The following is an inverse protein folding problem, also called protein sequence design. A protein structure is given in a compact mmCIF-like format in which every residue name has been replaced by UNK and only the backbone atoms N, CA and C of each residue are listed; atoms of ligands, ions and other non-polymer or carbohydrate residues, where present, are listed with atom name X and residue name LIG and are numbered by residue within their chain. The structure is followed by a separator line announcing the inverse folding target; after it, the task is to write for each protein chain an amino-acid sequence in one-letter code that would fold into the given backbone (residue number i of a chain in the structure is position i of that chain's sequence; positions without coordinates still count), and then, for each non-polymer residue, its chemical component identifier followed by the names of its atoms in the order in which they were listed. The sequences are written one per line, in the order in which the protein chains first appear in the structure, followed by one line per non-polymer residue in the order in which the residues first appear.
data_IF_008498003204
#
_entry.id   IF_008498003204
#
_cell.length_a   1.000
_cell.length_b   1.000
_cell.length_c   1.000
_cell.angle_alpha   90.00
_cell.angle_beta   90.00
_cell.angle_gamma   90.00
#
_symmetry.space_group_name_H-M   'P 1'
#
loop_
_entity.id
_entity.type
_entity.pdbx_description
1 polymer ?
#
# COMPACT_ATOMS: atom_id res chain seq x y z
N UNK A 1 -40.36 -16.56 -18.98
CA UNK A 1 -39.23 -16.95 -18.11
C UNK A 1 -37.53 -16.44 -18.23
N UNK A 2 -37.65 -15.15 -18.19
CA UNK A 2 -36.26 -14.07 -18.23
C UNK A 2 -35.85 -14.26 -17.61
N UNK A 3 -34.20 -14.88 -17.87
CA UNK A 3 -32.84 -15.20 -17.02
C UNK A 3 -32.72 -14.07 -16.66
N UNK A 4 -32.37 -14.01 -15.46
CA UNK A 4 -31.99 -12.62 -14.33
C UNK A 4 -30.46 -12.48 -15.27
N UNK A 5 -30.43 -11.08 -15.69
CA UNK A 5 -28.72 -10.99 -16.28
C UNK A 5 -27.90 -10.30 -15.50
N UNK A 6 -27.65 -11.16 -14.63
CA UNK A 6 -26.66 -11.00 -13.88
C UNK A 6 -25.76 -9.82 -14.00
N UNK A 7 -25.58 -8.88 -13.48
CA UNK A 7 -25.06 -7.78 -13.91
C UNK A 7 -23.39 -7.93 -14.29
N UNK A 8 -22.84 -8.05 -15.10
CA UNK A 8 -21.37 -8.13 -15.60
C UNK A 8 -20.15 -7.07 -14.85
N UNK A 9 -20.81 -6.47 -14.28
CA UNK A 9 -20.63 -4.08 -13.97
C UNK A 9 -20.27 -4.79 -12.35
N UNK A 10 -21.27 -5.61 -11.24
CA UNK A 10 -21.00 -6.36 -9.96
C UNK A 10 -19.88 -6.95 -9.53
N UNK A 11 -19.88 -8.60 -10.87
CA UNK A 11 -18.63 -8.99 -10.79
C UNK A 11 -17.79 -8.36 -11.08
N UNK A 12 -17.22 -7.37 -11.68
CA UNK A 12 -15.88 -6.60 -11.95
C UNK A 12 -15.57 -5.91 -10.33
N UNK A 13 -16.38 -5.18 -10.05
CA UNK A 13 -15.90 -5.11 -8.72
C UNK A 13 -15.74 -5.79 -7.15
N UNK A 14 -16.48 -6.60 -7.93
CA UNK A 14 -16.01 -8.04 -5.96
C UNK A 14 -14.66 -8.33 -6.72
N UNK A 15 -14.45 -8.87 -7.46
CA UNK A 15 -12.83 -9.33 -8.34
C UNK A 15 -11.51 -8.33 -7.76
N UNK A 16 -12.16 -7.21 -7.95
CA UNK A 16 -11.00 -5.87 -7.61
C UNK A 16 -10.94 -5.69 -5.77
N UNK A 17 -12.02 -5.97 -5.28
CA UNK A 17 -11.92 -5.97 -4.04
C UNK A 17 -11.10 -7.17 -3.12
N UNK A 18 -11.72 -8.26 -3.64
CA UNK A 18 -10.63 -9.35 -3.37
C UNK A 18 -9.27 -9.30 -3.83
N UNK A 19 -9.15 -8.60 -4.93
CA UNK A 19 -7.68 -8.47 -5.06
C UNK A 19 -6.88 -7.22 -4.10
N UNK A 20 -7.50 -6.54 -3.89
CA UNK A 20 -6.89 -5.76 -2.75
C UNK A 20 -6.77 -6.27 -1.43
N UNK A 21 -7.79 -7.33 -0.67
CA UNK A 21 -7.56 -8.01 0.02
C UNK A 21 -6.38 -8.52 0.23
N UNK A 22 -6.32 -9.57 -1.16
CA UNK A 22 -4.84 -10.20 -1.10
C UNK A 22 -3.75 -9.06 -1.15
N UNK A 23 -3.75 -8.40 -1.43
CA UNK A 23 -2.30 -6.89 -1.24
C UNK A 23 -2.47 -6.94 0.39
N UNK A 24 -3.49 -6.23 0.79
CA UNK A 24 -3.52 -6.22 2.11
C UNK A 24 -3.13 -7.44 2.75
N UNK A 25 -3.14 -8.84 2.55
CA UNK A 25 -2.37 -9.92 3.11
C UNK A 25 -0.99 -9.68 3.04
N UNK A 26 -0.76 -9.91 2.26
CA UNK A 26 0.27 -9.91 1.46
C UNK A 26 1.20 -8.75 2.02
N UNK A 27 0.76 -7.50 2.11
CA UNK A 27 1.37 -6.73 2.95
C UNK A 27 1.69 -6.37 4.57
N UNK A 28 0.37 -6.88 4.99
CA UNK A 28 0.34 -7.16 6.69
C UNK A 28 1.75 -8.50 7.08
N UNK A 29 1.77 -9.32 5.77
CA UNK A 29 2.97 -10.40 5.99
C UNK A 29 4.23 -9.57 5.69
N UNK A 30 4.29 -8.88 4.45
CA UNK A 30 5.82 -8.30 4.46
C UNK A 30 5.88 -7.42 5.34
N UNK A 31 5.12 -6.78 5.88
CA UNK A 31 5.66 -5.59 7.72
C UNK A 31 6.71 -7.11 8.72
N UNK A 32 6.08 -8.03 8.87
CA UNK A 32 6.70 -8.75 9.67
C UNK A 32 8.20 -9.34 8.66
N UNK A 33 7.81 -9.64 7.47
CA UNK A 33 8.97 -10.19 6.41
C UNK A 33 10.05 -9.22 6.75
N UNK A 34 9.88 -8.10 6.78
CA UNK A 34 11.03 -6.67 6.61
C UNK A 34 11.57 -6.66 8.07
N UNK A 35 10.78 -6.99 9.00
CA UNK A 35 11.21 -6.38 10.60
C UNK A 35 12.38 -7.57 10.48
N UNK A 36 11.88 -8.94 10.24
CA UNK A 36 12.87 -9.90 10.32
C UNK A 36 14.22 -10.02 9.57
N UNK A 37 13.76 -9.39 8.07
CA UNK A 37 15.08 -9.18 7.38
C UNK A 37 16.12 -7.85 7.56
N UNK A 38 15.50 -7.12 8.55
CA UNK A 38 16.36 -5.60 9.30
C UNK A 38 17.27 -6.13 9.86
N UNK A 39 16.60 -7.56 10.40
CA UNK A 39 18.34 -8.06 11.83
C UNK A 39 19.36 -9.46 11.24
N UNK A 40 18.81 -9.18 9.54
CA UNK A 40 20.06 -9.98 9.54
C UNK A 40 21.07 -9.17 8.00
N UNK A 41 20.20 -7.87 7.70
CA UNK A 41 20.69 -6.82 6.39
C UNK A 41 20.27 -5.29 6.61
N UNK A 42 21.46 -4.88 5.82
CA UNK A 42 21.53 -3.60 6.00
C UNK A 42 19.94 -2.87 5.50
N UNK A 43 19.51 -1.85 5.92
CA UNK A 43 18.52 -1.62 5.83
C UNK A 43 18.26 -0.96 4.22
N UNK A 44 19.35 -0.20 4.24
CA UNK A 44 19.46 0.87 3.10
C UNK A 44 20.09 -0.58 1.58
N UNK A 45 20.38 -1.62 1.62
CA UNK A 45 20.68 -2.48 0.95
C UNK A 45 19.29 -3.56 0.78
N UNK A 46 18.46 -3.90 1.93
CA UNK A 46 17.39 -4.86 1.89
C UNK A 46 16.70 -3.86 1.10
N UNK A 47 16.50 -2.42 1.02
CA UNK A 47 15.51 -1.93 0.40
C UNK A 47 15.85 -1.74 -0.89
N UNK A 48 16.85 -1.31 -1.30
CA UNK A 48 17.92 -1.64 -3.03
C UNK A 48 17.36 -2.98 -3.78
N UNK A 49 17.44 -4.13 -3.34
CA UNK A 49 17.50 -5.35 -3.49
C UNK A 49 15.79 -5.59 -3.68
N UNK A 50 15.46 -5.73 -2.43
CA UNK A 50 13.94 -5.58 -2.99
C UNK A 50 13.00 -5.45 -4.46
N UNK A 51 13.59 -3.84 -4.17
CA UNK A 51 13.34 -3.29 -5.47
C UNK A 51 13.66 -4.00 -6.69
N UNK A 52 15.03 -3.67 -6.62
CA UNK A 52 15.60 -4.52 -7.96
C UNK A 52 14.73 -6.06 -8.41
N UNK A 53 15.18 -6.98 -7.59
CA UNK A 53 14.26 -7.84 -7.47
C UNK A 53 12.40 -8.12 -8.14
N UNK A 54 12.14 -7.17 -7.44
CA UNK A 54 10.50 -6.94 -8.13
C UNK A 54 10.22 -5.98 -9.10
N UNK A 55 11.50 -5.53 -9.89
CA UNK A 55 11.21 -4.53 -11.45
C UNK A 55 11.85 -5.73 -12.23
N UNK A 56 13.00 -6.78 -11.84
CA UNK A 56 12.96 -8.01 -12.44
C UNK A 56 11.91 -8.67 -12.91
N UNK A 57 10.92 -9.38 -11.49
CA UNK A 57 9.70 -9.56 -11.87
C UNK A 57 8.70 -8.94 -12.65
N UNK A 58 8.48 -7.71 -12.56
CA UNK A 58 7.70 -6.54 -13.16
C UNK A 58 8.10 -7.12 -14.74
N UNK A 59 9.27 -6.94 -14.85
CA UNK A 59 10.10 -7.36 -16.53
C UNK A 59 9.46 -8.20 -16.93
N UNK A 60 9.52 -9.79 -16.18
CA UNK A 60 9.21 -11.16 -16.26
C UNK A 60 7.92 -10.54 -16.66
N UNK A 61 6.92 -10.01 -16.15
CA UNK A 61 5.65 -10.23 -16.31
C UNK A 61 5.49 -9.73 -17.54
N UNK A 62 5.70 -8.67 -17.71
CA UNK A 62 5.52 -7.78 -18.95
C UNK A 62 5.99 -8.51 -20.34
N UNK A 63 7.31 -8.89 -20.23
CA UNK A 63 7.17 -9.46 -21.33
C UNK A 63 6.74 -10.97 -21.67
N UNK A 64 6.34 -12.00 -20.61
CA UNK A 64 5.13 -12.85 -20.67
C UNK A 64 3.92 -12.62 -21.54
N UNK A 65 3.25 -11.28 -21.06
CA UNK A 65 2.11 -10.73 -21.38
C UNK A 65 2.27 -9.90 -22.35
N UNK A 66 3.14 -9.32 -22.65
CA UNK A 66 3.25 -8.22 -24.13
C UNK A 66 4.43 -8.12 -24.99
N UNK A 67 5.32 -9.01 -24.65
CA UNK A 67 6.50 -9.36 -25.76
C UNK A 67 6.91 -8.39 -25.55
N UNK A 68 6.42 -6.88 -25.20
CA UNK A 68 7.59 -5.96 -25.38
C UNK A 68 7.20 -4.57 -24.13
N UNK A 69 8.09 -4.26 -23.71
CA UNK A 69 7.78 -3.19 -22.54
C UNK A 69 6.85 -2.04 -23.50
N UNK A 70 6.04 -0.98 -23.04
CA UNK A 70 5.60 0.25 -23.64
C UNK A 70 6.45 1.01 -23.46
N UNK A 71 5.95 1.93 -24.46
CA UNK A 71 7.17 3.29 -24.86
C UNK A 71 6.52 4.10 -24.17
N UNK A 72 7.38 5.15 -23.29
CA UNK A 72 7.17 6.10 -22.29
C UNK A 72 6.85 7.41 -23.93
N UNK A 73 6.35 8.11 -23.40
CA UNK A 73 6.05 9.36 -23.84
C UNK A 73 6.75 10.33 -22.97
N UNK A 74 6.99 11.90 -23.80
CA UNK A 74 7.97 12.51 -23.32
C UNK A 74 6.90 13.52 -22.40
N UNK A 75 5.94 13.61 -22.54
CA UNK A 75 5.10 14.51 -21.31
C UNK A 75 4.50 13.14 -19.71
N UNK A 76 4.77 12.07 -20.26
CA UNK A 76 4.98 10.83 -19.08
C UNK A 76 5.96 10.72 -18.61
N UNK A 77 7.17 11.56 -18.70
CA UNK A 77 8.47 11.07 -18.03
C UNK A 77 8.79 11.96 -17.01
N UNK A 78 8.10 12.80 -16.73
CA UNK A 78 8.59 13.75 -15.33
C UNK A 78 7.19 13.31 -14.39
N UNK A 79 5.88 12.46 -14.93
CA UNK A 79 4.98 12.38 -13.64
C UNK A 79 5.58 10.24 -13.34
N UNK A 80 5.98 9.93 -14.21
CA UNK A 80 6.92 8.27 -13.97
C UNK A 80 7.96 8.62 -12.70
N UNK A 81 8.68 9.58 -12.92
CA UNK A 81 10.04 10.06 -12.50
C UNK A 81 9.51 10.69 -10.82
N UNK A 82 8.75 11.58 -11.27
CA UNK A 82 7.79 12.01 -9.59
C UNK A 82 7.03 10.62 -8.36
N UNK A 83 6.13 9.82 -9.48
CA UNK A 83 5.80 9.07 -8.95
C UNK A 83 7.11 8.14 -8.34
N UNK A 84 8.21 7.59 -8.82
CA UNK A 84 9.17 6.56 -8.87
C UNK A 84 9.51 7.23 -7.41
N UNK A 85 10.03 8.82 -7.44
CA UNK A 85 10.41 9.28 -6.27
C UNK A 85 9.60 9.11 -5.21
N UNK A 86 8.51 9.59 -4.90
CA UNK A 86 7.56 9.57 -3.95
C UNK A 86 7.02 8.01 -3.30
N UNK A 87 6.87 7.46 -4.42
CA UNK A 87 6.22 5.81 -4.11
C UNK A 87 7.46 4.80 -4.03
N UNK A 88 8.66 4.89 -4.62
CA UNK A 88 9.43 4.11 -4.43
C UNK A 88 10.82 4.27 -3.61
N UNK A 89 11.35 5.70 -3.52
CA UNK A 89 11.89 6.32 -2.98
C UNK A 89 11.97 6.68 -1.57
N UNK A 90 11.07 8.08 -1.91
CA UNK A 90 11.12 8.42 -0.60
C UNK A 90 9.81 8.00 0.02
N UNK A 91 8.86 7.33 0.23
CA UNK A 91 8.17 6.93 0.83
C UNK A 91 8.70 5.47 1.45
N UNK A 92 9.55 4.61 0.80
CA UNK A 92 10.52 3.29 1.59
C UNK A 92 11.60 3.69 2.55
N UNK A 93 12.19 5.21 1.99
CA UNK A 93 13.26 5.88 2.57
C UNK A 93 12.48 6.23 4.75
N UNK A 94 11.58 6.86 4.19
CA UNK A 94 10.88 7.28 5.30
C UNK A 94 10.32 6.17 6.18
N UNK A 95 9.62 5.70 5.70
CA UNK A 95 9.17 4.51 6.36
C UNK A 95 10.17 3.28 7.23
N UNK A 96 11.29 3.04 6.64
CA UNK A 96 12.07 2.50 7.26
C UNK A 96 12.83 3.30 7.93
N UNK A 97 13.78 4.20 7.77
CA UNK A 97 14.09 5.00 9.05
C UNK A 97 13.10 5.93 9.83
N UNK A 98 12.04 5.96 9.79
CA UNK A 98 10.85 6.44 10.65
C UNK A 98 10.42 4.77 11.82
N UNK A 99 10.18 3.69 11.37
CA UNK A 99 10.36 2.78 11.86
C UNK A 99 11.86 2.09 12.85
N UNK A 100 12.83 3.11 12.74
CA UNK A 100 13.49 2.57 13.70
C UNK A 100 13.57 2.93 14.56
N UNK A 101 12.92 4.17 15.05
CA UNK A 101 12.78 5.07 15.68
C UNK A 101 11.44 4.88 15.91
N UNK A 102 10.51 4.34 15.73
CA UNK A 102 8.80 4.21 15.69
C UNK A 102 8.52 2.56 16.74
N UNK A 103 7.51 2.16 17.46
CA UNK A 103 7.40 1.40 17.40
C UNK A 103 6.18 1.11 16.47
N UNK A 104 6.37 -0.76 16.09
CA UNK A 104 5.16 -1.26 15.00
C UNK A 104 4.27 -1.09 15.18
N UNK A 105 3.77 -0.88 16.33
CA UNK A 105 2.12 -0.17 16.61
C UNK A 105 1.76 0.99 16.07
N UNK A 106 2.65 2.15 16.68
CA UNK A 106 2.56 3.98 16.35
C UNK A 106 2.31 3.33 14.74
N UNK A 107 3.62 2.70 14.05
CA UNK A 107 3.72 2.95 12.71
C UNK A 107 2.33 2.12 12.11
N UNK A 108 1.58 1.15 12.71
CA UNK A 108 0.46 0.87 11.83
C UNK A 108 -0.77 1.41 12.08
N UNK A 109 -0.28 2.15 12.71
CA UNK A 109 -2.28 3.49 13.49
C UNK A 109 -1.59 4.28 12.60
N UNK A 110 -0.65 5.17 12.82
CA UNK A 110 0.05 6.20 11.47
C UNK A 110 -0.99 6.07 10.24
N UNK A 111 -0.09 5.15 9.50
CA UNK A 111 -0.59 4.60 8.32
C UNK A 111 -2.33 4.14 8.14
N UNK A 112 -2.83 3.87 9.15
CA UNK A 112 -4.16 3.79 8.89
C UNK A 112 -5.19 5.17 8.90
N UNK A 113 -4.86 6.25 8.86
CA UNK A 113 -4.72 7.40 8.51
C UNK A 113 -4.49 7.86 7.28
N UNK A 114 -4.26 6.92 6.34
CA UNK A 114 -3.98 7.09 4.82
C UNK A 114 -5.55 7.00 4.55
N UNK A 115 -6.56 6.71 4.79
CA UNK A 115 -7.78 7.41 3.94
C UNK A 115 -8.45 7.79 4.45
N UNK A 116 -8.50 8.24 5.56
CA UNK A 116 -8.48 10.17 5.85
C UNK A 116 -7.81 11.13 5.20
N UNK A 117 -6.52 10.44 4.57
CA UNK A 117 -5.59 11.45 3.71
C UNK A 117 -5.64 11.55 2.56
N UNK A 118 -5.59 10.83 2.12
CA UNK A 118 -6.23 10.27 0.58
C UNK A 118 -7.89 10.84 0.15
N UNK A 119 -8.29 11.04 1.17
CA UNK A 119 -10.19 10.99 0.77
C UNK A 119 -9.81 12.82 0.95
N UNK A 120 -9.21 13.29 1.82
CA UNK A 120 -8.79 15.06 1.83
C UNK A 120 -8.31 15.50 0.86
N UNK A 121 -6.83 15.19 0.31
CA UNK A 121 -6.17 15.41 -0.83
C UNK A 121 -6.74 15.32 -1.97
N UNK A 122 -7.58 14.13 -2.20
CA UNK A 122 -8.49 14.01 -3.57
C UNK A 122 -9.22 15.01 -3.51
N UNK A 123 -10.23 15.30 -2.54
CA UNK A 123 -10.90 16.45 -2.70
C UNK A 123 -10.62 17.55 -2.86
N UNK A 124 -9.20 17.98 -2.52
CA UNK A 124 -8.47 19.18 -2.71
C UNK A 124 -8.11 19.17 -4.03
N UNK A 125 -7.25 18.02 -4.97
CA UNK A 125 -6.67 18.14 -6.18
C UNK A 125 -7.49 17.47 -7.31
N UNK A 126 -8.78 16.90 -6.99
CA UNK A 126 -9.16 16.03 -7.67
C UNK A 126 -10.74 16.78 -8.28
N UNK A 127 -10.97 17.44 -7.03
CA UNK A 127 -12.32 18.12 -6.83
C UNK A 127 -13.26 17.04 -6.53
N UNK A 128 -12.92 15.59 -6.12
CA UNK A 128 -13.53 14.58 -5.63
C UNK A 128 -14.36 15.44 -4.41
N UNK A 129 -16.42 14.75 -3.99
CA UNK A 129 -16.72 15.27 -3.00
C UNK A 129 -16.69 14.46 -2.16
N UNK A 130 -16.36 15.06 -0.99
CA UNK A 130 -16.01 14.27 0.45
C UNK A 130 -17.42 14.03 1.09
N UNK A 131 -17.72 12.59 1.13
CA UNK A 131 -18.98 12.00 1.26
C UNK A 131 -19.31 11.87 2.93
N UNK A 132 -20.50 12.37 3.74
CA UNK A 132 -20.29 11.72 4.98
C UNK A 132 -19.98 9.99 4.84
N UNK A 133 -20.13 9.69 4.30
CA UNK A 133 -20.22 7.93 4.13
C UNK A 133 -18.93 7.41 4.26
N UNK A 134 -18.46 8.32 3.21
CA UNK A 134 -16.68 8.41 3.16
C UNK A 134 -15.63 8.43 4.19
N UNK A 135 -15.91 9.86 4.74
CA UNK A 135 -15.34 10.25 6.25
C UNK A 135 -15.61 9.27 7.38
N UNK A 136 -16.87 9.03 7.55
CA UNK A 136 -17.50 7.97 9.03
C UNK A 136 -16.70 6.66 8.35
N UNK A 137 -16.62 6.15 6.89
CA UNK A 137 -16.43 4.68 6.68
C UNK A 137 -14.83 4.94 7.51
N UNK A 138 -13.71 6.06 6.67
CA UNK A 138 -12.38 6.14 7.38
C UNK A 138 -12.45 5.74 8.89
N UNK A 139 -13.00 7.18 9.34
CA UNK A 139 -12.69 7.25 10.63
C UNK A 139 -13.21 5.89 11.75
N UNK A 140 -14.20 5.50 11.25
CA UNK A 140 -14.45 3.69 12.03
C UNK A 140 -13.49 2.86 11.37
N UNK A 141 -13.25 2.56 10.24
CA UNK A 141 -12.43 2.07 9.99
C UNK A 141 -10.93 2.17 11.01
N UNK A 142 -10.53 3.81 11.11
CA UNK A 142 -9.00 3.94 11.92
C UNK A 142 -9.65 3.91 13.59
N UNK A 143 -10.35 3.69 13.98
CA UNK A 143 -10.76 3.40 15.36
C UNK A 143 -10.72 2.04 15.98
N UNK A 144 -11.05 1.27 14.59
CA UNK A 144 -10.64 -0.33 14.46
C UNK A 144 -9.78 -0.93 14.27
N UNK A 145 -8.63 -0.11 14.02
CA UNK A 145 -6.91 -0.46 13.64
C UNK A 145 -7.07 -0.16 14.93
N UNK A 146 -7.35 1.16 16.03
CA UNK A 146 -6.50 1.56 17.25
C UNK A 146 -6.86 0.66 18.33
N UNK A 147 -8.26 -0.03 17.86
CA UNK A 147 -8.90 -1.59 18.69
C UNK A 147 -7.73 -2.63 19.41
N UNK A 148 -7.70 -3.43 17.52
CA UNK A 148 -6.76 -4.29 16.98
C UNK A 148 -5.48 -3.92 17.83
N UNK A 149 -4.75 -2.66 17.74
CA UNK A 149 -3.69 -2.80 18.04
C UNK A 149 -3.01 -2.13 19.54
N UNK A 150 -4.20 -1.60 20.25
CA UNK A 150 -4.60 -1.42 21.96
C UNK A 150 -4.74 -2.84 22.11
N UNK A 151 -5.52 -3.72 21.78
CA UNK A 151 -6.26 -5.57 22.23
C UNK A 151 -5.00 -6.35 21.81
N UNK A 152 -4.14 -5.79 21.08
CA UNK A 152 -2.55 -6.79 21.11
C UNK A 152 -1.55 -6.50 22.60
N UNK A 153 -2.06 -5.26 23.17
CA UNK A 153 -1.16 -5.44 24.20
C UNK A 153 0.24 -4.22 23.90
N UNK A 154 0.18 -3.75 22.99
CA UNK A 154 0.54 -2.87 22.37
C UNK A 154 0.94 -1.47 23.29
N UNK A 155 1.72 -1.05 23.71
CA UNK A 155 2.02 0.46 24.39
C UNK A 155 2.17 1.26 23.32
N UNK A 156 0.84 2.28 23.40
CA UNK A 156 0.86 3.43 22.66
C UNK A 156 1.83 4.53 23.22
N UNK A 157 2.77 4.93 22.61
CA UNK A 157 3.06 6.13 23.26
C UNK A 157 3.73 7.01 21.94
N UNK A 158 3.75 8.83 22.63
CA UNK A 158 4.67 9.03 21.21
C UNK A 158 5.96 8.52 21.63
N UNK A 159 6.37 8.26 20.40
CA UNK A 159 8.11 8.13 20.60
C UNK A 159 8.71 9.37 20.18
N UNK A 160 7.96 10.56 19.46
CA UNK A 160 8.32 11.51 18.74
C UNK A 160 9.33 11.58 17.46
N UNK A 161 10.29 12.08 17.27
CA UNK A 161 10.74 12.26 15.52
C UNK A 161 10.39 10.96 15.10
N UNK A 162 10.65 9.55 15.55
CA UNK A 162 10.03 8.46 14.80
C UNK A 162 8.71 8.51 13.61
N UNK A 163 7.77 8.74 14.62
CA UNK A 163 6.32 8.85 14.89
C UNK A 163 5.97 10.25 13.34
N UNK A 164 6.71 11.05 13.88
CA UNK A 164 6.39 12.10 12.42
C UNK A 164 7.31 11.86 11.34
N UNK A 165 8.20 10.92 11.34
CA UNK A 165 9.03 10.58 9.64
C UNK A 165 8.04 9.56 9.16
N UNK A 166 7.21 8.54 10.25
CA UNK A 166 6.44 7.66 9.78
C UNK A 166 5.02 8.22 9.37
N UNK A 167 4.58 9.19 9.51
CA UNK A 167 3.56 10.30 9.05
C UNK A 167 4.11 10.79 7.80
N UNK A 168 5.02 11.68 7.63
CA UNK A 168 5.59 12.17 6.25
C UNK A 168 5.65 10.65 5.41
N UNK A 169 5.99 9.46 6.01
CA UNK A 169 6.23 8.06 4.63
C UNK A 169 4.75 8.08 4.53
N UNK A 170 3.75 8.46 5.09
CA UNK A 170 1.97 8.27 4.58
C UNK A 170 2.16 9.36 3.85
N UNK A 171 2.07 10.93 4.09
CA UNK A 171 2.02 11.98 3.20
C UNK A 171 2.83 11.28 1.73
N UNK A 172 3.59 11.11 1.63
CA UNK A 172 4.22 11.06 0.44
C UNK A 172 3.18 9.51 -0.05
N UNK A 173 3.38 8.42 0.38
CA UNK A 173 2.61 7.44 -0.16
C UNK A 173 1.68 7.96 -0.67
N UNK A 174 0.53 8.72 -0.08
CA UNK A 174 -0.92 9.31 -0.77
C UNK A 174 -0.77 10.10 -1.69
N UNK A 175 0.29 11.27 -1.40
CA UNK A 175 0.75 11.85 -2.79
C UNK A 175 0.83 11.21 -3.97
N UNK A 176 1.44 10.00 -3.74
CA UNK A 176 2.38 9.32 -4.74
C UNK A 176 0.40 8.72 -5.62
N UNK A 177 -0.25 7.96 -4.97
CA UNK A 177 -1.34 7.12 -4.91
C UNK A 177 -2.10 8.21 -5.91
N UNK A 178 -1.89 10.07 -5.74
CA UNK A 178 -2.54 10.89 -6.29
C UNK A 178 -2.07 11.15 -8.01
N UNK A 179 -0.32 10.97 -7.59
CA UNK A 179 0.05 10.35 -9.03
C UNK A 179 -0.54 9.64 -10.09
N UNK A 180 -0.12 8.33 -9.22
CA UNK A 180 -0.80 6.90 -9.81
C UNK A 180 -2.21 7.26 -10.61
N UNK A 181 -2.97 8.01 -10.03
CA UNK A 181 -4.38 8.15 -10.35
C UNK A 181 -4.16 9.22 -11.71
N UNK A 182 -3.97 9.71 -11.62
CA UNK A 182 -3.22 10.79 -12.39
C UNK A 182 -3.14 10.31 -14.08
N UNK A 183 -1.69 9.47 -13.39
CA UNK A 183 -1.15 8.55 -14.59
C UNK A 183 -2.03 7.10 -15.04
N UNK A 184 -2.32 7.04 -14.67
CA UNK A 184 -3.54 5.56 -14.84
C UNK A 184 -4.60 6.26 -15.82
N UNK A 185 -4.46 7.14 -16.40
CA UNK A 185 -5.43 7.96 -17.35
C UNK A 185 -4.54 8.14 -18.64
N UNK A 186 -3.43 7.94 -18.37
CA UNK A 186 -2.27 8.51 -19.66
C UNK A 186 -1.82 7.20 -20.38
N UNK A 187 -1.77 5.98 -19.14
CA UNK A 187 -0.62 5.11 -19.58
C UNK A 187 -1.18 3.94 -18.55
N UNK A 188 -1.24 2.75 -18.85
CA UNK A 188 -1.38 1.52 -18.44
C UNK A 188 -0.76 1.24 -16.78
N UNK A 189 -1.68 0.14 -15.70
CA UNK A 189 -1.06 0.43 -14.27
C UNK A 189 0.59 -0.42 -14.88
N UNK A 190 0.26 -1.10 -15.47
CA UNK A 190 1.64 -2.37 -15.30
C UNK A 190 3.08 -1.68 -16.37
N UNK A 191 2.71 -1.23 -17.34
CA UNK A 191 3.86 -0.19 -17.59
C UNK A 191 4.13 0.90 -16.48
N UNK A 192 3.71 1.76 -16.03
CA UNK A 192 3.77 2.82 -14.96
C UNK A 192 4.49 2.23 -14.09
N UNK A 193 3.81 1.02 -13.40
CA UNK A 193 5.03 0.63 -12.50
C UNK A 193 6.39 0.37 -12.68
N UNK A 194 6.51 -0.05 -13.89
CA UNK A 194 7.64 -0.83 -14.72
C UNK A 194 8.51 0.41 -14.25
N UNK A 195 8.38 1.84 -14.91
CA UNK A 195 9.14 2.96 -15.19
C UNK A 195 9.40 3.36 -13.48
N UNK A 196 8.25 3.60 -12.89
CA UNK A 196 8.32 3.95 -11.18
C UNK A 196 9.86 3.00 -11.03
N UNK A 197 9.66 1.68 -10.94
CA UNK A 197 10.79 1.02 -10.01
C UNK A 197 12.26 1.26 -10.57
N UNK A 198 12.33 1.61 -12.55
CA UNK A 198 12.78 2.12 -12.72
C UNK A 198 13.80 2.91 -12.14
N UNK A 199 13.26 4.30 -12.24
CA UNK A 199 13.38 5.82 -11.81
C UNK A 199 13.71 5.36 -10.22
N UNK A 200 12.79 4.99 -9.31
CA UNK A 200 13.07 4.97 -7.62
C UNK A 200 13.94 3.93 -7.32
N UNK A 201 14.01 2.71 -8.04
CA UNK A 201 15.01 1.61 -7.61
C UNK A 201 16.68 2.08 -8.35
N UNK A 202 16.79 2.74 -9.10
CA UNK A 202 17.78 4.24 -9.13
C UNK A 202 18.21 4.60 -8.36
N UNK A 203 17.69 5.74 -7.58
CA UNK A 203 17.53 6.56 -6.53
C UNK A 203 17.78 5.58 -5.43
N UNK A 204 16.95 4.32 -4.94
CA UNK A 204 17.45 3.81 -3.77
C UNK A 204 19.43 2.76 -4.11
N UNK A 205 18.92 2.10 -4.93
CA UNK A 205 20.47 1.53 -5.36
C UNK A 205 21.81 2.56 -5.11
N UNK A 206 21.42 3.93 -5.42
CA UNK A 206 22.15 5.12 -5.64
C UNK A 206 22.30 5.36 -4.52
N UNK A 207 21.43 5.43 -3.35
CA UNK A 207 21.37 5.61 -2.03
C UNK A 207 22.30 5.24 -1.15
N UNK A 208 21.76 3.37 -1.64
CA UNK A 208 22.73 2.23 -0.81
C UNK A 208 24.23 2.25 -1.21
N UNK A 209 24.70 2.33 -2.26
CA UNK A 209 25.91 2.68 -2.47
C UNK A 209 26.46 4.15 -1.73
N UNK A 210 25.87 4.71 -1.90
CA UNK A 210 26.41 6.17 -1.12
C UNK A 210 27.02 5.91 0.04
N UNK A 211 25.72 5.29 0.74
CA UNK A 211 25.43 5.48 2.62
C UNK A 211 26.66 4.00 3.33
N UNK A 212 27.40 4.49 3.76
CA UNK A 212 28.33 3.24 4.59
C UNK A 212 27.78 2.50 5.31
N UNK A 213 28.03 0.81 4.82
CA UNK A 213 27.09 -0.15 5.55
C UNK A 213 27.24 -0.09 6.94
N UNK A 214 26.38 0.21 8.01
CA UNK A 214 26.50 -0.04 9.13
C UNK A 214 26.99 -1.26 10.20
N UNK A 215 26.61 -2.69 9.29
CA UNK A 215 27.04 -4.20 9.36
C UNK A 215 28.29 -4.32 8.79
N UNK A 216 29.08 -4.25 9.58
CA UNK A 216 30.51 -5.23 8.97
C UNK A 216 30.52 -6.86 8.78
N UNK A 217 30.63 -6.61 7.21
CA UNK A 217 30.84 -8.37 7.20
C UNK A 217 29.51 -9.45 7.29
N UNK A 218 29.02 -9.77 6.51
CA UNK A 218 28.15 -10.82 6.90
C UNK A 218 26.62 -10.81 6.31
N UNK A 219 26.34 -10.18 5.71
CA UNK A 219 24.61 -9.24 5.27
C UNK A 219 24.42 -10.25 3.81
N UNK A 220 25.41 -10.55 3.52
CA UNK A 220 25.06 -11.78 2.18
C UNK A 220 25.18 -13.40 2.93
N UNK A 221 26.16 -13.66 4.12
CA UNK A 221 26.20 -15.37 4.58
C UNK A 221 25.16 -15.40 5.30
N UNK A 222 23.79 -15.31 4.97
CA UNK A 222 22.61 -15.67 5.68
C UNK A 222 22.13 -17.40 5.54
N UNK A 223 21.29 -17.85 5.99
CA UNK A 223 20.97 -19.20 6.08
C UNK A 223 20.32 -19.26 4.91
N UNK A 224 19.87 -19.99 4.55
CA UNK A 224 18.61 -20.06 3.23
C UNK A 224 16.84 -19.60 3.58
N UNK A 225 16.52 -19.74 4.62
CA UNK A 225 15.72 -18.96 4.91
C UNK A 225 14.89 -17.14 5.10
N UNK A 226 15.84 -16.84 5.26
CA UNK A 226 15.86 -15.03 5.11
C UNK A 226 16.04 -14.99 3.54
N UNK A 227 16.36 -15.94 2.57
CA UNK A 227 16.65 -15.89 1.03
C UNK A 227 14.77 -16.41 0.99
N UNK A 228 14.30 -16.99 1.43
CA UNK A 228 13.38 -16.96 0.99
C UNK A 228 11.88 -16.19 1.33
N UNK A 229 12.42 -15.12 2.54
CA UNK A 229 11.66 -14.26 3.18
C UNK A 229 11.90 -12.84 1.91
N UNK A 230 13.25 -13.00 1.90
CA UNK A 230 13.22 -12.18 0.97
C UNK A 230 12.77 -11.82 -0.49
N UNK A 231 12.71 -13.18 -0.67
CA UNK A 231 11.60 -13.48 -2.42
C UNK A 231 10.37 -13.27 -2.44
N UNK A 232 10.04 -13.66 -1.05
CA UNK A 232 8.23 -13.27 -0.75
C UNK A 232 8.19 -12.14 -0.62
N UNK A 233 9.35 -11.27 0.12
CA UNK A 233 8.81 -10.07 0.39
C UNK A 233 9.33 -8.84 -1.33
N UNK A 234 9.85 -9.44 -2.01
CA UNK A 234 10.43 -8.98 -3.05
C UNK A 234 9.38 -9.28 -4.56
N UNK A 235 9.28 -10.63 -4.13
CA UNK A 235 8.43 -11.19 -6.08
C UNK A 235 7.12 -10.78 -5.51
N UNK A 236 6.11 -10.88 -4.76
CA UNK A 236 4.88 -11.24 -4.11
C UNK A 236 4.61 -9.62 -3.42
N UNK A 237 5.14 -9.33 -2.13
CA UNK A 237 4.49 -8.08 -1.90
C UNK A 237 5.01 -7.01 -2.50
N UNK A 238 6.00 -7.18 -3.37
CA UNK A 238 6.61 -5.76 -3.67
C UNK A 238 6.73 -5.81 -5.25
N UNK A 239 6.68 -7.15 -5.85
CA UNK A 239 6.36 -7.23 -7.26
C UNK A 239 4.59 -7.13 -7.88
N UNK A 240 4.28 -8.28 -7.26
CA UNK A 240 2.75 -8.85 -7.65
C UNK A 240 1.72 -8.03 -7.02
N UNK A 241 1.54 -7.58 -5.75
CA UNK A 241 1.18 -7.32 -5.32
C UNK A 241 0.78 -5.74 -5.41
N UNK A 242 1.82 -4.64 -5.27
CA UNK A 242 2.06 -3.79 -6.57
C UNK A 242 1.21 -3.11 -7.63
N UNK A 243 1.35 -4.45 -9.03
CA UNK A 243 0.76 -4.60 -9.89
C UNK A 243 -0.63 -4.42 -9.54
N UNK A 244 -1.53 -4.99 -8.44
CA UNK A 244 -2.84 -5.35 -8.12
C UNK A 244 -3.05 -3.66 -7.54
N UNK A 245 -2.38 -3.70 -6.67
CA UNK A 245 -2.87 -2.00 -6.13
C UNK A 245 -2.57 -0.63 -7.41
N UNK A 246 -1.60 -0.84 -7.71
CA UNK A 246 -1.67 0.41 -9.28
C UNK A 246 -3.13 0.12 -9.95
N UNK A 247 -3.18 -1.27 -10.53
CA UNK A 247 -4.77 -1.60 -10.83
C UNK A 247 -5.93 -1.08 -10.08
N UNK A 248 -5.76 -1.51 -8.61
CA UNK A 248 -7.03 -0.99 -8.30
C UNK A 248 -7.32 0.66 -7.97
N UNK A 249 -6.41 1.62 -7.65
CA UNK A 249 -6.06 3.22 -7.96
C UNK A 249 -7.02 3.28 -9.25
N UNK A 250 -6.27 2.90 -10.23
CA UNK A 250 -6.56 3.06 -11.67
C UNK A 250 -8.23 2.78 -11.21
N UNK A 251 -8.70 1.51 -11.39
CA UNK A 251 -10.18 1.41 -11.38
C UNK A 251 -11.07 2.17 -10.26
N UNK A 252 -10.31 2.25 -9.06
CA UNK A 252 -11.16 2.67 -7.82
C UNK A 252 -11.09 4.19 -7.30
N UNK A 253 -10.11 4.87 -7.49
CA UNK A 253 -9.21 5.62 -7.52
C UNK A 253 -8.76 5.89 -6.09
N UNK A 254 -7.71 6.83 -5.50
CA UNK A 254 -6.99 6.57 -4.25
C UNK A 254 -8.11 6.08 -2.97
N UNK A 255 -8.44 7.13 -2.76
CA UNK A 255 -9.17 7.63 -2.01
C UNK A 255 -10.11 6.10 -1.46
N UNK A 256 -10.50 5.25 -2.26
CA UNK A 256 -11.70 3.99 -2.34
C UNK A 256 -9.99 3.00 -2.18
N UNK A 257 -9.13 3.17 -3.15
CA UNK A 257 -8.09 2.23 -2.66
C UNK A 257 -7.67 2.04 -1.17
N UNK A 258 -7.36 3.24 -0.71
CA UNK A 258 -6.62 3.57 0.65
C UNK A 258 -7.57 3.00 1.93
N UNK A 259 -8.99 2.97 1.40
CA UNK A 259 -9.80 2.10 2.77
C UNK A 259 -9.36 0.51 3.02
N UNK A 260 -8.70 0.04 2.25
CA UNK A 260 -8.27 -1.39 2.34
C UNK A 260 -6.89 -1.27 3.10
N UNK A 261 -6.23 -0.24 3.41
CA UNK A 261 -5.31 0.08 4.07
C UNK A 261 -5.57 -0.28 5.73
N UNK A 262 -6.53 -0.26 6.17
CA UNK A 262 -7.08 -0.68 7.57
C UNK A 262 -7.05 -1.95 7.44
N UNK A 263 -7.16 -3.21 6.73
CA UNK A 263 -6.90 -4.29 6.83
C UNK A 263 -5.65 -4.86 7.11
N UNK A 264 -4.08 -3.67 7.29
CA UNK A 264 -2.97 -4.05 7.13
C UNK A 264 -2.87 -4.85 8.62
N UNK A 265 -3.15 -4.21 9.86
CA UNK A 265 -3.27 -4.58 11.17
C UNK A 265 -4.34 -5.88 11.22
N UNK A 266 -5.61 -5.76 10.93
CA UNK A 266 -5.99 -7.59 10.36
C UNK A 266 -5.20 -8.39 10.07
N UNK A 267 -4.68 -8.25 9.48
CA UNK A 267 -3.85 -9.53 8.51
C UNK A 267 -2.28 -9.67 9.60
N UNK A 268 -2.32 -8.69 10.32
CA UNK A 268 -0.76 -8.93 11.00
C UNK A 268 -1.40 -9.82 12.47
N UNK A 269 -2.38 -9.45 13.03
CA UNK A 269 -2.88 -9.63 13.96
C UNK A 269 -3.09 -12.04 13.82
N UNK A 270 -4.01 -11.49 12.65
CA UNK A 270 -4.68 -12.84 11.85
C UNK A 270 -2.58 -14.06 12.28
N UNK A 271 -1.91 -13.05 11.15
CA UNK A 271 -0.49 -14.30 10.88
C UNK A 271 -0.10 -14.37 12.11
N UNK A 272 -0.23 -12.92 13.26
CA UNK A 272 0.26 -13.66 14.89
C UNK A 272 -0.56 -14.85 15.49
N UNK A 273 -1.26 -14.50 15.54
CA UNK A 273 -2.46 -15.60 15.91
C UNK A 273 -2.30 -17.08 15.74
N UNK A 274 -2.10 -17.07 13.93
CA UNK A 274 -1.57 -18.19 13.39
C UNK A 274 -0.22 -19.13 13.60
N UNK A 275 0.98 -18.46 13.43
CA UNK A 275 2.16 -18.41 13.14
C UNK A 275 2.44 -18.39 14.89
N UNK A 276 2.35 -17.74 15.85
CA UNK A 276 2.88 -16.93 17.09
C UNK A 276 1.80 -17.45 18.34
N UNK A 277 0.95 -18.18 18.26
CA UNK A 277 0.20 -18.36 19.35
C UNK A 277 -0.85 -17.14 20.12
N UNK A 278 -0.67 -16.11 19.28
CA UNK A 278 -1.18 -14.93 20.35
C UNK A 278 -2.78 -15.10 20.09
N UNK A 279 -2.83 -14.63 21.80
CA UNK A 279 -4.50 -14.46 22.27
C UNK A 279 -5.19 -13.68 21.57
N UNK A 280 -6.34 -14.74 20.32
CA UNK A 280 -7.48 -13.40 20.03
C UNK A 280 -8.17 -12.61 21.33
N UNK A 281 -7.98 -11.58 21.56
CA UNK A 281 -9.40 -11.09 22.64
C UNK A 281 -10.43 -10.52 21.90
N UNK A 282 -11.83 -9.93 22.96
CA UNK A 282 -12.74 -9.42 22.49
C UNK A 282 -12.29 -7.94 21.49
N UNK A 283 -11.24 -7.15 22.27
CA UNK A 283 -11.20 -6.28 21.62
C UNK A 283 -10.92 -5.92 19.95
N UNK A 284 -9.84 -7.08 19.61
CA UNK A 284 -9.64 -7.76 18.82
C UNK A 284 -11.01 -8.63 17.22
N UNK A 285 -11.86 -8.58 17.66
CA UNK A 285 -13.22 -8.82 17.12
C UNK A 285 -13.95 -7.92 17.38
N UNK A 286 -14.17 -7.17 18.24
CA UNK A 286 -14.55 -5.61 17.78
C UNK A 286 -14.50 -4.67 17.13
N UNK A 287 -12.54 -4.49 17.20
CA UNK A 287 -11.65 -3.63 16.04
C UNK A 287 -11.96 -4.25 14.69
N UNK A 288 -11.72 -5.58 14.56
CA UNK A 288 -12.27 -6.19 13.17
C UNK A 288 -13.85 -5.64 12.66
N UNK A 289 -14.40 -5.73 13.29
CA UNK A 289 -16.07 -5.20 12.90
C UNK A 289 -16.66 -3.91 12.74
N UNK A 290 -15.46 -2.60 13.29
CA UNK A 290 -15.32 -1.49 12.91
C UNK A 290 -14.74 -1.53 11.85
N UNK A 291 -13.35 -2.21 11.52
CA UNK A 291 -12.66 -1.85 10.28
C UNK A 291 -13.72 -2.37 8.81
N UNK A 292 -14.23 -3.38 9.05
CA UNK A 292 -15.37 -4.21 8.02
C UNK A 292 -16.36 -3.05 8.24
N UNK A 293 -17.33 -2.98 8.69
CA UNK A 293 -18.04 -1.81 8.74
C UNK A 293 -17.44 -0.19 7.99
N UNK A 294 -16.45 -0.10 8.46
CA UNK A 294 -15.75 1.54 7.92
C UNK A 294 -15.67 1.16 6.41
N UNK A 295 -14.77 0.47 5.96
CA UNK A 295 -14.53 -0.02 4.85
C UNK A 295 -15.94 -0.65 3.91
N UNK A 296 -16.63 -1.10 3.99
CA UNK A 296 -18.24 -1.03 3.61
C UNK A 296 -18.67 0.18 3.66
N UNK A 297 -18.73 0.86 4.81
CA UNK A 297 -19.45 2.25 4.93
C UNK A 297 -19.28 3.14 3.66
N UNK A 298 -17.36 3.60 3.66
CA UNK A 298 -16.43 4.51 2.90
C UNK A 298 -16.34 3.73 1.08
N UNK A 299 -17.03 2.32 0.92
CA UNK A 299 -17.04 1.98 -0.23
C UNK A 299 -18.57 2.38 -1.15
N UNK A 300 -19.67 2.37 0.19
CA UNK A 300 -20.85 2.88 -0.59
C UNK A 300 -21.01 4.00 -1.59
N UNK A 301 -21.91 4.31 -2.51
CA UNK A 301 -21.82 4.96 -3.54
C UNK A 301 -22.19 6.03 -2.64
N UNK A 302 -21.78 7.34 -2.19
CA UNK A 302 -22.80 8.67 -1.48
C UNK A 302 -23.84 9.13 -3.01
N UNK A 303 -25.19 8.85 -2.65
CA UNK A 303 -26.44 8.88 -3.56
C UNK A 303 -25.89 10.29 -4.71
N UNK A 304 -25.46 9.73 -5.71
CA UNK A 304 -25.04 10.92 -6.62
C UNK A 304 -26.24 11.54 -6.82
N UNK A 305 -26.58 12.67 -6.59
CA UNK A 305 -27.63 13.45 -6.95
C UNK A 305 -28.01 12.96 -8.80
N UNK A 306 -28.68 12.12 -8.94
CA UNK A 306 -29.45 12.56 -10.25
C UNK A 306 -28.82 13.50 -11.20
N UNK A 307 -27.94 13.26 -12.14
CA UNK A 307 -28.19 13.92 -13.48
C UNK A 307 -29.82 14.33 -13.66
N UNK A 308 -30.00 15.68 -13.22
CA UNK A 308 -30.92 16.62 -13.29
C UNK A 308 -30.64 17.68 -14.18
N UNK A 309 -29.47 17.16 -15.23
CA UNK A 309 -28.87 18.25 -15.87
C UNK A 309 -28.87 18.00 -17.77
N UNK A 310 -29.73 16.62 -17.90
CA UNK A 310 -29.98 16.39 -19.37
C UNK A 310 -31.04 16.65 -20.00
N UNK A 311 -31.75 17.29 -19.11
CA UNK A 311 -33.33 17.62 -19.65
C UNK A 311 -33.94 18.96 -19.81
N UNK A 312 -32.90 19.98 -20.28
CA UNK A 312 -33.02 21.30 -20.66
C UNK A 312 -31.80 21.40 -21.45
N UNK A 313 -32.16 20.88 -22.59
CA UNK A 313 -31.46 21.27 -23.94
C UNK A 313 -32.79 21.21 -25.14
#
# INVERSE_FOLDING_TARGET
MTSPTVDASQDRHGLIYLQLMFVMATWGLNIVSIKYLTQHMDIQALAAVRIVIAFITVTLIIKARRGRIPKLGGAQLGWVALAGFLVVYAHQVALVSGLRFSSAANGTLIMATSPLLSAFLAAVFYREKLTTTRIAGALLGLLGVGMVVVGSGAQLGLTGWGDAVVFVAVLVFVFGGLVIQRMSRMMDPLGMLWYMYLAGGLMLVGHAALTPSSHQTGTWQMAWWPWVVLMFSAVIASGVSNIVWNAGIARLGISRAALFVNWLPIFGLLFAALFLDEHVTLTHVVGLGCVLGGTWLGLRRGAQPARAAAAKA
#
